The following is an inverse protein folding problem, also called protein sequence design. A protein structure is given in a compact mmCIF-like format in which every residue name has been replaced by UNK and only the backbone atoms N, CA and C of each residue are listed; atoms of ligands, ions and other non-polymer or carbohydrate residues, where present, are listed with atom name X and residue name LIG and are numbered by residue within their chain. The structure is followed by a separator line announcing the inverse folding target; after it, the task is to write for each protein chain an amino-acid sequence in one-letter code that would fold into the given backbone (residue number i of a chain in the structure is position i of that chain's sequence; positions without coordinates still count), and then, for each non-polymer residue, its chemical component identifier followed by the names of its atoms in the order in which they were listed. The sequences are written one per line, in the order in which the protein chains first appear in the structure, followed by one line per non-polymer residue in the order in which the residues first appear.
data_IF_692679237478
#
_entry.id   IF_692679237478
#
_cell.length_a   1.000
_cell.length_b   1.000
_cell.length_c   1.000
_cell.angle_alpha   90.00
_cell.angle_beta   90.00
_cell.angle_gamma   90.00
#
_symmetry.space_group_name_H-M   'P 1'
#
loop_
_entity.id
_entity.type
_entity.pdbx_description
1 polymer ?
#
# COMPACT_ATOMS: atom_id res chain seq x y z
N UNK A 1 34.27 -12.46 36.34
CA UNK A 1 34.43 -13.59 35.51
C UNK A 1 34.46 -12.83 33.94
N UNK A 2 35.59 -13.16 33.79
CA UNK A 2 35.70 -12.38 32.08
C UNK A 2 35.46 -14.01 31.16
N UNK A 3 34.60 -13.46 30.34
CA UNK A 3 34.40 -14.08 29.08
C UNK A 3 35.14 -13.66 27.92
N UNK A 4 36.05 -14.77 27.81
CA UNK A 4 37.29 -14.54 26.39
C UNK A 4 35.85 -14.75 24.72
N UNK A 5 36.06 -13.94 24.13
CA UNK A 5 35.06 -14.07 22.71
C UNK A 5 36.49 -14.37 21.81
N UNK A 6 37.02 -15.45 21.71
CA UNK A 6 37.57 -16.19 21.17
C UNK A 6 37.05 -15.96 19.49
N UNK A 7 37.52 -15.45 18.39
CA UNK A 7 37.39 -15.52 16.94
C UNK A 7 37.03 -16.55 16.18
N UNK A 8 35.57 -16.02 15.91
CA UNK A 8 35.08 -17.14 14.74
C UNK A 8 34.73 -16.03 13.34
N UNK A 9 36.11 -16.52 12.07
CA UNK A 9 35.06 -15.64 11.06
C UNK A 9 34.65 -16.15 10.56
N UNK A 10 32.94 -16.09 10.47
CA UNK A 10 32.40 -16.78 9.66
C UNK A 10 30.33 -15.55 9.69
N UNK A 11 30.82 -14.39 8.79
CA UNK A 11 29.52 -14.21 8.12
C UNK A 11 28.45 -15.05 7.34
N UNK A 12 27.51 -14.92 8.62
CA UNK A 12 25.97 -15.46 7.86
C UNK A 12 24.83 -14.71 8.63
N UNK A 13 24.20 -13.60 8.26
CA UNK A 13 22.97 -13.09 8.58
C UNK A 13 22.63 -12.80 10.02
N UNK A 14 22.87 -11.35 10.25
CA UNK A 14 22.15 -10.93 11.35
C UNK A 14 20.78 -10.61 10.91
N UNK A 15 19.83 -11.27 11.84
CA UNK A 15 18.59 -11.79 12.00
C UNK A 15 17.49 -10.80 13.20
N UNK A 16 17.92 -9.99 13.81
CA UNK A 16 17.42 -9.79 15.09
C UNK A 16 15.63 -10.60 15.04
N UNK A 17 15.26 -11.12 15.62
CA UNK A 17 14.32 -11.54 16.73
C UNK A 17 13.37 -10.36 16.92
N UNK A 18 13.49 -9.26 15.91
CA UNK A 18 12.23 -8.24 16.42
C UNK A 18 10.95 -8.43 16.75
N UNK A 19 10.83 -8.55 18.39
CA UNK A 19 9.16 -8.67 18.55
C UNK A 19 8.58 -7.72 17.99
N UNK A 20 7.98 -7.71 17.29
CA UNK A 20 7.24 -6.87 16.11
C UNK A 20 5.51 -6.75 16.75
N UNK A 21 5.59 -6.37 18.10
CA UNK A 21 4.26 -5.57 18.64
C UNK A 21 4.22 -4.30 17.75
N UNK A 22 3.31 -4.44 16.57
CA UNK A 22 3.61 -3.50 15.50
C UNK A 22 2.22 -4.00 15.02
N UNK A 23 1.12 -3.29 15.61
CA UNK A 23 0.00 -2.78 14.93
C UNK A 23 -0.48 -3.61 13.97
N UNK A 24 -1.83 -4.66 14.59
CA UNK A 24 -3.15 -5.57 13.82
C UNK A 24 -3.51 -4.52 12.88
N UNK A 25 -3.94 -3.18 12.65
CA UNK A 25 -3.97 -2.19 11.59
C UNK A 25 -2.92 -2.31 10.42
N UNK A 26 -1.63 -2.26 10.91
CA UNK A 26 -0.69 -2.40 9.55
C UNK A 26 -0.88 -3.29 8.52
N UNK A 27 -0.75 -4.16 9.03
CA UNK A 27 -0.85 -5.40 8.23
C UNK A 27 -1.43 -5.76 7.50
N UNK A 28 -2.92 -5.65 7.71
CA UNK A 28 -4.14 -5.45 7.18
C UNK A 28 -4.41 -4.40 5.86
N UNK A 29 -3.95 -3.18 6.51
CA UNK A 29 -3.81 -1.83 5.57
C UNK A 29 -2.72 -2.27 4.42
N UNK A 30 -1.37 -2.71 4.03
CA UNK A 30 -0.34 -3.18 3.53
C UNK A 30 -1.13 -4.54 2.82
N UNK A 31 -1.38 -5.43 3.32
CA UNK A 31 -2.75 -6.27 2.70
C UNK A 31 -3.13 -5.78 1.34
N UNK A 32 -4.15 -5.24 1.73
CA UNK A 32 -5.17 -4.12 1.22
C UNK A 32 -4.91 -3.46 -0.28
N UNK A 33 -3.41 -2.47 0.19
CA UNK A 33 -2.96 -1.66 -0.62
C UNK A 33 -2.20 -2.84 -2.39
N UNK A 34 -1.72 -3.56 -1.33
CA UNK A 34 -0.81 -4.62 -2.44
C UNK A 34 -2.35 -5.42 -3.46
N UNK A 35 -3.15 -5.79 -2.64
CA UNK A 35 -4.12 -6.49 -3.38
C UNK A 35 -5.23 -5.13 -4.30
N UNK A 36 -5.16 -3.91 -4.09
CA UNK A 36 -5.10 -3.01 -4.99
C UNK A 36 -4.50 -2.50 -6.07
N UNK A 37 -3.28 -2.67 -5.68
CA UNK A 37 -2.24 -2.15 -6.78
C UNK A 37 -2.29 -3.65 -7.77
N UNK A 38 -2.06 -4.75 -7.32
CA UNK A 38 -2.46 -6.06 -8.34
C UNK A 38 -3.25 -5.78 -8.92
N UNK A 39 -4.75 -5.27 -8.78
CA UNK A 39 -6.00 -5.61 -9.52
C UNK A 39 -6.09 -4.19 -10.34
N UNK A 40 -5.25 -3.43 -10.02
CA UNK A 40 -4.90 -2.20 -10.54
C UNK A 40 -4.21 -2.19 -11.56
N UNK A 41 -3.23 -2.77 -11.48
CA UNK A 41 -2.23 -3.17 -12.91
C UNK A 41 -2.10 -3.98 -13.31
N UNK A 42 -3.40 -5.51 -13.05
CA UNK A 42 -3.13 -6.72 -14.14
C UNK A 42 -3.78 -6.41 -14.90
N UNK A 43 -4.95 -5.32 -15.39
CA UNK A 43 -5.50 -4.56 -16.28
C UNK A 43 -4.54 -4.10 -17.50
N UNK A 44 -3.21 -3.70 -16.92
CA UNK A 44 -2.53 -3.56 -18.09
C UNK A 44 -2.18 -1.88 -18.27
N UNK A 45 -3.28 -1.07 -17.74
CA UNK A 45 -3.90 0.35 -18.12
C UNK A 45 -3.17 1.02 -16.98
N UNK A 46 -2.86 0.86 -16.12
CA UNK A 46 -2.04 1.64 -15.23
C UNK A 46 -0.63 1.18 -14.41
N UNK A 47 0.66 1.97 -14.80
CA UNK A 47 1.66 1.40 -14.35
C UNK A 47 1.81 1.00 -12.82
N UNK A 48 2.44 -0.03 -11.89
CA UNK A 48 2.33 0.05 -10.30
C UNK A 48 2.87 1.03 -10.03
N UNK A 49 3.44 2.29 -10.65
CA UNK A 49 3.66 3.32 -9.94
C UNK A 49 2.22 4.35 -9.19
N UNK A 50 1.44 4.49 -10.61
CA UNK A 50 0.38 5.10 -11.07
C UNK A 50 -0.80 4.04 -9.96
N UNK A 51 -0.62 3.14 -9.82
CA UNK A 51 -1.42 2.22 -8.98
C UNK A 51 -0.96 2.57 -7.39
N UNK A 52 -0.27 2.41 -7.34
CA UNK A 52 0.25 2.86 -5.87
C UNK A 52 0.13 4.33 -5.18
N UNK A 53 0.53 5.33 -5.82
CA UNK A 53 -0.05 6.63 -6.02
C UNK A 53 -1.28 6.85 -5.75
N UNK A 54 -2.27 6.18 -6.92
CA UNK A 54 -3.49 6.40 -6.77
C UNK A 54 -4.08 5.92 -5.68
N UNK A 55 -3.28 4.50 -4.85
CA UNK A 55 -4.43 3.96 -3.24
C UNK A 55 -3.42 5.19 -2.46
N UNK A 56 -2.33 5.75 -2.50
CA UNK A 56 -2.21 6.14 -1.51
C UNK A 56 -2.78 8.06 -1.18
N UNK A 57 -3.17 8.31 -2.36
CA UNK A 57 -4.34 9.99 -2.89
C UNK A 57 -5.22 9.52 -2.27
N UNK A 58 -5.87 8.06 -2.70
CA UNK A 58 -7.51 8.30 -2.13
C UNK A 58 -7.35 7.95 -0.13
N UNK A 59 -6.24 7.14 0.03
CA UNK A 59 -6.45 7.38 1.77
C UNK A 59 -5.90 8.84 2.00
N UNK A 60 -5.41 9.13 1.36
CA UNK A 60 -5.30 10.94 1.91
C UNK A 60 -6.63 11.75 1.43
N UNK A 61 -6.96 12.16 0.29
CA UNK A 61 -8.08 12.79 0.01
C UNK A 61 -9.45 12.39 -0.18
N UNK A 62 -9.59 10.91 0.26
CA UNK A 62 -11.28 10.68 0.26
C UNK A 62 -11.57 9.71 1.73
N UNK A 63 -11.01 8.64 1.34
CA UNK A 63 -11.57 8.10 3.05
C UNK A 63 -10.26 7.08 3.57
N UNK A 64 -9.45 6.84 4.67
CA UNK A 64 -8.59 6.10 4.64
C UNK A 64 -8.86 4.46 4.70
N UNK A 65 -10.58 4.21 5.08
CA UNK A 65 -10.95 3.21 4.64
C UNK A 65 -11.84 2.89 3.72
N UNK A 66 -11.50 3.72 2.65
CA UNK A 66 -12.26 3.31 1.53
C UNK A 66 -12.30 1.96 1.06
N UNK A 67 -11.34 1.17 0.96
CA UNK A 67 -10.81 -0.37 0.65
C UNK A 67 -11.77 -1.64 1.28
N UNK A 68 -12.69 -0.84 2.51
CA UNK A 68 -13.98 -1.46 3.41
C UNK A 68 -15.05 -1.26 3.10
N UNK A 69 -14.95 -0.33 2.50
CA UNK A 69 -16.60 0.21 2.26
C UNK A 69 -17.22 -0.74 1.39
N UNK A 70 -17.67 -1.76 1.21
CA UNK A 70 -18.81 -2.47 -0.03
C UNK A 70 -19.72 -1.44 -0.69
N UNK A 71 -19.88 -0.67 -0.20
CA UNK A 71 -20.99 0.60 -0.88
C UNK A 71 -20.33 1.68 -2.01
N UNK A 72 -19.25 1.30 -1.98
CA UNK A 72 -18.14 1.99 -3.19
C UNK A 72 -18.49 0.90 -4.33
N UNK A 73 -18.98 0.00 -4.10
CA UNK A 73 -19.19 -1.33 -5.35
C UNK A 73 -20.95 -1.74 -5.38
N UNK A 74 -21.13 -0.71 -5.49
CA UNK A 74 -22.90 -0.58 -5.65
C UNK A 74 -23.22 0.67 -6.52
N UNK A 75 -24.24 0.91 -7.30
CA UNK A 75 -24.14 1.59 -8.31
C UNK A 75 -25.50 2.45 -7.22
N UNK A 76 -24.97 3.33 -6.45
CA UNK A 76 -25.45 4.40 -5.83
C UNK A 76 -25.03 6.11 -6.09
N UNK A 77 -25.14 6.95 -5.41
CA UNK A 77 -24.72 8.41 -5.44
C UNK A 77 -23.07 8.12 -4.67
N UNK A 78 -22.97 7.80 -3.97
CA UNK A 78 -21.37 7.16 -3.08
C UNK A 78 -20.17 7.04 -4.34
N UNK A 79 -20.93 5.64 -4.51
CA UNK A 79 -19.83 5.01 -5.61
C UNK A 79 -19.21 6.34 -7.31
N UNK A 80 -20.32 6.55 -7.04
CA UNK A 80 -20.47 7.57 -8.46
C UNK A 80 -19.57 8.47 -7.90
N UNK A 81 -19.38 9.23 -6.70
CA UNK A 81 -18.56 10.10 -6.16
C UNK A 81 -17.36 9.79 -6.26
N UNK A 82 -17.00 8.29 -5.90
CA UNK A 82 -16.06 8.00 -5.26
C UNK A 82 -15.18 7.58 -6.60
N UNK A 83 -15.77 7.05 -7.68
CA UNK A 83 -15.60 7.07 -8.86
C UNK A 83 -14.83 8.25 -9.31
N UNK A 84 -15.37 9.64 -9.33
CA UNK A 84 -15.15 10.36 -10.23
C UNK A 84 -14.11 10.63 -9.75
N UNK A 85 -13.69 10.71 -8.40
CA UNK A 85 -12.61 10.89 -7.77
C UNK A 85 -11.34 10.66 -7.32
N UNK A 86 -11.60 8.84 -7.76
CA UNK A 86 -10.13 8.19 -8.05
C UNK A 86 -10.31 8.05 -9.73
N UNK A 87 -10.80 9.14 -10.54
CA UNK A 87 -10.37 9.32 -12.62
C UNK A 87 -9.38 10.41 -11.80
N UNK A 88 -9.81 11.45 -11.26
CA UNK A 88 -8.96 12.37 -11.26
C UNK A 88 -7.16 12.37 -10.49
N UNK A 89 -7.80 11.26 -9.46
CA UNK A 89 -6.54 10.97 -8.60
C UNK A 89 -5.41 10.32 -9.74
N UNK A 90 -6.35 9.53 -10.73
CA UNK A 90 -5.24 8.75 -11.73
C UNK A 90 -4.52 9.90 -12.79
N UNK A 91 -5.49 10.48 -13.23
CA UNK A 91 -4.90 11.72 -14.05
C UNK A 91 -3.90 12.87 -13.45
N UNK A 92 -4.08 13.02 -12.10
CA UNK A 92 -2.63 13.49 -11.28
C UNK A 92 -1.91 12.56 -11.05
N UNK A 93 -1.60 11.44 -10.89
CA UNK A 93 -0.73 10.58 -10.57
C UNK A 93 0.00 10.46 -12.01
N UNK A 94 -0.82 10.29 -13.23
CA UNK A 94 0.39 9.87 -14.28
C UNK A 94 1.05 11.19 -14.95
N UNK A 95 0.14 12.70 -14.69
CA UNK A 95 0.85 13.81 -15.11
C UNK A 95 2.08 14.04 -13.37
N UNK A 96 2.41 13.54 -12.37
CA UNK A 96 3.38 13.63 -11.27
C UNK A 96 4.70 12.30 -11.99
N UNK A 97 4.33 11.09 -12.37
CA UNK A 97 5.11 10.38 -12.65
C UNK A 97 5.42 10.58 -14.08
N UNK A 98 4.77 11.07 -15.03
CA UNK A 98 5.73 11.33 -15.85
C UNK A 98 6.94 12.53 -16.43
N UNK A 99 7.38 12.46 -15.67
CA UNK A 99 8.05 14.01 -15.00
C UNK A 99 9.76 13.51 -14.61
#
# INVERSE_FOLDING_TARGET
MSFFCKYIPFIFLIGCSSNYKGSENSAEFDKEKINFIAGCSESGTLSVSVCECQFNDLVRKYDKNFYKDKSLMEDNEKARKFEKIAYQIVEDCEKRLEK
#
